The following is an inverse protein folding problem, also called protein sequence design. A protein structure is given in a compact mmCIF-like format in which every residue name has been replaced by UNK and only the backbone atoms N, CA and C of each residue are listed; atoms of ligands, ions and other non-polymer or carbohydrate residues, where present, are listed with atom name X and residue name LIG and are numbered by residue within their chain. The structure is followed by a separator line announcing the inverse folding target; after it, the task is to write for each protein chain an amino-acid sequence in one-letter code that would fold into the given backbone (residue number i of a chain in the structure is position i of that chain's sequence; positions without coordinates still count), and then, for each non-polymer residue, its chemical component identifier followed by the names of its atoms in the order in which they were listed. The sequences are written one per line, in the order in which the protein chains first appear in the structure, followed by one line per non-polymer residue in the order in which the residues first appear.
data_IF_510234145224
#
_entry.id   IF_510234145224
#
_cell.length_a   1.000
_cell.length_b   1.000
_cell.length_c   1.000
_cell.angle_alpha   90.00
_cell.angle_beta   90.00
_cell.angle_gamma   90.00
#
_symmetry.space_group_name_H-M   'P 1'
#
loop_
_entity.id
_entity.type
_entity.pdbx_description
1 polymer ?
#
# COMPACT_ATOMS: atom_id res chain seq x y z
N UNK A 1 31.53 -21.72 -40.66
CA UNK A 1 30.74 -21.42 -41.73
C UNK A 1 29.82 -20.49 -41.54
N UNK A 2 30.20 -19.54 -42.47
CA UNK A 2 29.16 -17.79 -42.43
C UNK A 2 28.77 -17.93 -43.55
N UNK A 3 26.75 -17.82 -42.74
CA UNK A 3 25.72 -18.06 -43.84
C UNK A 3 25.10 -16.38 -43.43
N UNK A 4 25.47 -15.52 -44.41
CA UNK A 4 25.00 -14.22 -44.89
C UNK A 4 23.64 -14.08 -45.58
N UNK A 5 22.89 -14.00 -44.91
CA UNK A 5 21.45 -13.09 -45.31
C UNK A 5 22.02 -12.07 -46.24
N UNK A 6 20.32 -12.56 -47.53
CA UNK A 6 20.69 -11.22 -48.57
C UNK A 6 19.36 -10.11 -47.95
N UNK A 7 19.92 -8.93 -48.44
CA UNK A 7 19.14 -8.08 -48.16
C UNK A 7 18.36 -7.56 -49.61
N UNK A 8 16.96 -7.52 -49.56
CA UNK A 8 16.06 -7.17 -50.62
C UNK A 8 15.86 -5.60 -51.00
N UNK A 9 16.39 -5.34 -51.57
CA UNK A 9 16.06 -3.71 -52.17
C UNK A 9 14.87 -4.01 -53.07
N UNK A 10 13.73 -3.33 -52.71
CA UNK A 10 12.56 -2.97 -53.67
C UNK A 10 12.44 -1.87 -53.83
N UNK A 11 12.83 -1.13 -55.51
CA UNK A 11 12.91 -0.38 -56.24
C UNK A 11 11.10 -0.70 -56.75
N UNK A 12 10.43 0.82 -56.72
CA UNK A 12 9.17 0.73 -57.32
C UNK A 12 9.02 1.62 -58.15
N UNK A 13 8.82 2.17 -59.12
CA UNK A 13 8.65 3.04 -60.02
C UNK A 13 7.70 4.03 -60.07
N UNK A 14 8.00 5.16 -59.99
CA UNK A 14 6.32 6.54 -59.99
C UNK A 14 6.05 6.40 -61.74
N UNK A 15 4.91 6.68 -61.36
CA UNK A 15 3.86 6.85 -62.45
C UNK A 15 3.29 7.83 -62.17
N UNK A 16 3.27 9.18 -62.72
CA UNK A 16 2.47 10.27 -63.15
C UNK A 16 1.16 10.30 -63.93
N UNK A 17 0.06 9.90 -63.37
CA UNK A 17 -1.29 10.06 -64.00
C UNK A 17 -1.74 11.56 -63.65
N UNK A 18 -2.00 12.07 -64.45
CA UNK A 18 -2.58 13.58 -64.59
C UNK A 18 -3.68 13.34 -65.02
N UNK A 19 -4.96 13.71 -63.93
CA UNK A 19 -6.56 13.87 -64.46
C UNK A 19 -6.76 15.32 -64.03
N UNK A 20 -7.62 15.87 -64.54
CA UNK A 20 -8.24 17.20 -64.61
C UNK A 20 -9.49 17.02 -63.47
N UNK A 21 -9.67 18.06 -62.76
CA UNK A 21 -11.14 17.84 -61.66
C UNK A 21 -12.73 18.09 -62.38
N UNK A 22 -13.15 16.89 -61.41
CA UNK A 22 -14.66 17.16 -61.58
C UNK A 22 -14.95 17.98 -59.83
N UNK A 23 -15.81 18.65 -60.03
CA UNK A 23 -16.09 19.52 -58.64
C UNK A 23 -17.21 18.81 -58.53
N UNK A 24 -16.48 17.52 -57.29
CA UNK A 24 -17.82 17.07 -56.28
C UNK A 24 -17.61 17.43 -54.80
N UNK A 25 -18.56 18.77 -54.59
CA UNK A 25 -18.36 18.92 -53.16
C UNK A 25 -18.90 17.81 -52.18
N UNK A 26 -17.56 16.72 -51.63
CA UNK A 26 -17.81 15.66 -50.66
C UNK A 26 -17.56 16.18 -49.81
N UNK A 27 -18.86 16.02 -48.60
CA UNK A 27 -18.98 16.92 -47.43
C UNK A 27 -18.08 16.00 -45.98
N UNK A 28 -17.27 16.57 -45.99
CA UNK A 28 -16.32 16.79 -44.96
C UNK A 28 -16.50 15.27 -43.61
N UNK A 29 -15.99 14.42 -43.70
CA UNK A 29 -16.08 14.03 -42.25
C UNK A 29 -16.24 14.33 -40.91
N UNK A 30 -17.34 14.65 -40.25
CA UNK A 30 -17.37 15.46 -39.39
C UNK A 30 -16.28 14.74 -38.17
N UNK A 31 -15.07 15.32 -37.52
CA UNK A 31 -13.93 15.55 -37.12
C UNK A 31 -14.68 14.64 -35.64
N UNK A 32 -15.23 13.51 -35.26
CA UNK A 32 -15.11 12.69 -33.97
C UNK A 32 -14.29 13.46 -32.75
N UNK A 33 -14.65 14.42 -31.86
CA UNK A 33 -13.50 14.84 -30.98
C UNK A 33 -13.22 13.54 -30.49
N UNK A 34 -11.79 13.39 -30.04
CA UNK A 34 -10.69 12.41 -29.46
C UNK A 34 -11.65 11.44 -28.41
N UNK A 35 -12.17 10.45 -27.81
CA UNK A 35 -12.21 10.00 -26.77
C UNK A 35 -11.76 10.61 -25.80
N UNK A 36 -12.48 11.20 -24.77
CA UNK A 36 -11.84 11.80 -23.30
C UNK A 36 -10.69 10.92 -22.81
N UNK A 37 -9.72 11.03 -22.80
CA UNK A 37 -8.79 10.36 -22.22
C UNK A 37 -9.51 10.20 -20.72
N UNK A 38 -9.98 9.60 -20.07
CA UNK A 38 -10.20 9.24 -18.40
C UNK A 38 -9.20 9.05 -17.83
N UNK A 39 -8.47 10.29 -17.62
CA UNK A 39 -7.24 9.78 -17.07
C UNK A 39 -7.92 8.99 -15.40
N UNK A 40 -7.20 7.27 -15.59
CA UNK A 40 -7.18 6.85 -14.38
C UNK A 40 -6.72 7.59 -13.43
N UNK A 41 -7.72 7.49 -12.24
CA UNK A 41 -6.81 8.00 -11.22
C UNK A 41 -6.05 7.18 -10.12
N UNK A 42 -5.03 6.97 -10.27
CA UNK A 42 -4.57 5.91 -9.83
C UNK A 42 -4.36 6.29 -8.05
N UNK A 43 -5.15 5.74 -7.48
CA UNK A 43 -5.06 5.62 -6.21
C UNK A 43 -3.94 4.81 -5.12
N UNK A 44 -3.03 5.91 -4.65
CA UNK A 44 -1.87 5.65 -3.98
C UNK A 44 -2.30 4.15 -2.85
N UNK A 45 -1.35 3.22 -2.92
CA UNK A 45 -1.90 2.36 -1.82
C UNK A 45 -1.36 2.81 -0.39
N UNK A 46 -2.30 2.26 0.45
CA UNK A 46 -2.52 2.75 2.30
C UNK A 46 -1.17 2.35 2.90
N UNK A 47 -0.62 1.43 2.21
CA UNK A 47 1.09 1.54 2.64
C UNK A 47 1.64 1.04 1.65
N UNK A 48 3.01 1.04 2.01
CA UNK A 48 3.81 0.13 1.53
C UNK A 48 5.19 -0.49 2.03
N UNK A 49 5.15 -1.99 1.61
CA UNK A 49 5.91 -2.67 2.84
C UNK A 49 7.92 -2.13 2.73
N UNK A 50 8.51 -2.19 3.00
CA UNK A 50 9.66 -2.44 3.54
C UNK A 50 10.75 -3.36 3.93
N UNK A 51 11.72 -4.21 3.31
CA UNK A 51 12.22 -4.95 4.03
C UNK A 51 13.52 -4.45 3.85
N UNK A 52 14.13 -4.81 5.19
CA UNK A 52 15.54 -4.16 5.61
C UNK A 52 16.35 -4.51 7.08
N UNK A 53 17.53 -4.45 6.31
CA UNK A 53 18.43 -4.35 8.23
C UNK A 53 18.26 -2.81 8.79
N UNK A 54 18.00 -2.87 9.97
CA UNK A 54 18.51 -1.72 11.12
C UNK A 54 19.52 -1.23 10.98
N UNK A 55 20.10 0.39 10.67
CA UNK A 55 21.20 0.56 10.32
C UNK A 55 21.25 1.01 11.64
N UNK A 56 20.27 2.30 12.29
CA UNK A 56 20.97 3.40 13.52
C UNK A 56 18.99 3.30 13.53
N UNK A 57 19.16 3.46 14.76
CA UNK A 57 18.36 3.87 16.05
C UNK A 57 18.36 5.08 16.62
N UNK A 58 17.61 5.70 16.30
CA UNK A 58 17.71 7.29 16.63
C UNK A 58 16.49 7.79 17.55
N UNK A 59 16.97 8.15 18.59
CA UNK A 59 16.06 8.26 19.99
C UNK A 59 16.04 9.69 20.49
N UNK A 60 15.20 10.59 21.33
CA UNK A 60 15.02 11.65 21.11
C UNK A 60 15.47 12.27 22.43
N UNK A 61 15.44 12.79 23.59
CA UNK A 61 16.02 13.19 24.65
C UNK A 61 15.45 12.12 26.24
N UNK A 62 14.18 12.05 25.88
CA UNK A 62 13.24 11.24 26.49
C UNK A 62 13.63 9.83 26.71
N UNK A 63 14.27 9.35 25.21
CA UNK A 63 14.95 8.10 24.97
C UNK A 63 13.87 7.34 24.03
N UNK A 64 12.61 7.95 24.16
CA UNK A 64 11.57 7.38 22.95
C UNK A 64 12.04 7.20 21.19
N UNK A 65 12.36 6.19 20.78
CA UNK A 65 12.55 6.21 19.41
C UNK A 65 11.20 7.22 18.27
N UNK A 66 12.51 8.02 17.74
CA UNK A 66 11.90 9.02 16.59
C UNK A 66 11.92 8.62 14.96
N UNK A 67 12.92 7.72 15.13
CA UNK A 67 13.75 7.63 13.58
C UNK A 67 14.48 6.37 13.43
N UNK A 68 14.18 5.22 12.34
CA UNK A 68 15.27 3.98 12.61
C UNK A 68 15.81 4.13 10.90
N UNK A 69 16.62 4.18 10.86
CA UNK A 69 18.16 4.17 9.78
C UNK A 69 18.03 2.61 8.99
N UNK A 70 17.16 2.23 8.18
CA UNK A 70 17.43 0.93 6.78
C UNK A 70 17.88 0.94 6.04
N UNK A 71 18.96 -0.06 5.29
CA UNK A 71 19.19 -0.20 4.71
C UNK A 71 18.74 -1.65 3.77
N UNK A 72 18.34 -1.71 2.43
CA UNK A 72 17.71 -3.06 1.80
C UNK A 72 18.82 -2.96 0.44
N UNK A 73 19.10 -4.30 -0.04
CA UNK A 73 20.03 -4.27 -1.24
C UNK A 73 18.52 -4.11 -1.92
N UNK A 74 17.53 -4.57 -2.02
CA UNK A 74 16.60 -3.82 -3.32
C UNK A 74 16.16 -2.32 -3.04
N UNK A 75 15.75 -1.54 -1.90
CA UNK A 75 15.23 -0.25 -1.86
C UNK A 75 16.54 0.63 -1.70
N UNK A 76 17.71 0.26 -0.96
CA UNK A 76 18.35 1.09 -0.42
C UNK A 76 18.52 1.85 0.67
N UNK A 77 19.11 3.02 1.24
CA UNK A 77 18.91 3.30 2.19
C UNK A 77 17.46 4.20 2.42
N UNK A 78 17.09 4.08 3.87
CA UNK A 78 15.66 4.21 3.95
C UNK A 78 15.68 5.11 5.51
N UNK A 79 14.52 6.37 6.03
CA UNK A 79 14.83 6.71 7.33
C UNK A 79 12.91 6.54 7.59
N UNK A 80 12.93 5.72 8.47
CA UNK A 80 11.50 5.83 8.53
C UNK A 80 11.14 6.64 10.46
N UNK A 81 10.52 7.41 9.72
CA UNK A 81 9.79 8.67 11.31
C UNK A 81 8.80 7.48 11.84
N UNK A 82 9.24 7.87 13.25
CA UNK A 82 8.59 6.93 14.21
C UNK A 82 7.21 8.08 14.52
N UNK A 83 6.21 7.75 15.55
CA UNK A 83 5.76 8.37 15.99
C UNK A 83 4.59 7.55 16.92
N UNK A 84 3.40 8.12 18.03
CA UNK A 84 3.01 7.69 19.00
C UNK A 84 2.54 6.14 17.78
N UNK A 85 1.73 6.63 17.33
CA UNK A 85 0.94 6.12 16.28
C UNK A 85 1.06 5.18 15.63
N UNK A 86 2.60 4.85 15.49
CA UNK A 86 3.32 4.03 15.10
C UNK A 86 3.50 2.20 15.39
N UNK A 87 2.62 1.51 15.19
CA UNK A 87 2.47 0.15 16.01
C UNK A 87 3.70 -0.77 16.05
N UNK A 88 4.18 -1.34 16.88
CA UNK A 88 5.47 -2.56 17.05
C UNK A 88 4.46 -3.88 16.97
N UNK A 89 4.85 -4.37 16.12
CA UNK A 89 4.93 -6.02 16.38
C UNK A 89 5.69 -7.27 16.04
N UNK A 90 5.55 -8.06 17.30
CA UNK A 90 5.92 -9.35 17.18
C UNK A 90 5.16 -10.45 16.53
N UNK A 91 5.85 -10.68 15.05
CA UNK A 91 5.58 -11.22 13.96
C UNK A 91 4.99 -13.04 14.26
N UNK A 92 6.29 -13.72 15.05
CA UNK A 92 6.41 -15.05 15.39
C UNK A 92 5.66 -15.03 16.63
N UNK A 93 5.19 -14.05 17.70
CA UNK A 93 4.27 -14.28 18.38
C UNK A 93 3.19 -13.68 18.54
N UNK A 94 2.52 -12.92 17.47
CA UNK A 94 1.37 -12.57 16.97
C UNK A 94 1.08 -11.14 18.36
N UNK A 95 1.96 -10.63 18.51
CA UNK A 95 1.56 -9.54 19.91
C UNK A 95 2.41 -8.72 19.30
N UNK A 96 2.12 -7.12 20.36
CA UNK A 96 2.63 -6.44 20.28
C UNK A 96 4.22 -6.42 20.71
N UNK A 97 5.17 -5.93 19.95
CA UNK A 97 6.62 -5.73 20.40
C UNK A 97 6.99 -4.97 21.41
N UNK A 98 7.97 -4.68 21.75
CA UNK A 98 8.55 -4.19 23.19
C UNK A 98 9.62 -3.04 21.94
N UNK A 99 9.51 -1.51 21.79
CA UNK A 99 11.27 -1.13 20.52
C UNK A 99 12.02 -1.02 21.78
N UNK A 100 11.87 -1.28 22.97
CA UNK A 100 13.49 -1.43 24.01
C UNK A 100 14.15 -2.14 23.63
N UNK A 101 13.53 -3.48 23.36
CA UNK A 101 14.32 -4.65 22.39
C UNK A 101 14.47 -4.58 21.20
N UNK A 102 14.47 -3.54 20.41
CA UNK A 102 15.24 -3.34 19.29
C UNK A 102 16.57 -2.96 19.74
N UNK A 103 17.58 -3.65 17.86
CA UNK A 103 18.94 -3.95 18.09
C UNK A 103 19.29 -3.49 16.73
N UNK A 104 20.47 -3.18 16.23
CA UNK A 104 20.78 -2.79 15.43
C UNK A 104 21.43 -4.17 14.77
N UNK A 105 21.50 -4.41 13.37
CA UNK A 105 21.57 -5.41 12.78
C UNK A 105 20.48 -6.12 12.24
N UNK A 106 19.22 -5.71 13.50
CA UNK A 106 17.94 -6.93 12.99
C UNK A 106 17.32 -6.66 11.62
N UNK A 107 16.77 -7.68 11.00
CA UNK A 107 16.08 -7.79 9.85
C UNK A 107 14.70 -7.17 9.96
N UNK A 108 13.69 -6.25 9.44
CA UNK A 108 12.49 -5.98 10.04
C UNK A 108 11.73 -5.75 8.96
N UNK A 109 10.59 -5.66 8.99
CA UNK A 109 9.57 -5.11 7.78
C UNK A 109 9.20 -3.94 8.57
N UNK A 110 8.69 -2.71 7.38
CA UNK A 110 8.00 -1.24 7.96
C UNK A 110 6.94 -1.69 7.11
N UNK A 111 6.28 -1.13 7.64
CA UNK A 111 4.70 -0.76 6.70
C UNK A 111 5.17 0.92 6.64
N UNK A 112 5.08 1.87 5.84
CA UNK A 112 5.10 3.23 5.89
C UNK A 112 3.97 4.05 4.74
N UNK A 113 3.88 4.88 4.58
CA UNK A 113 3.27 5.68 4.09
C UNK A 113 3.88 5.63 2.43
N UNK A 114 3.05 6.05 1.81
CA UNK A 114 3.45 5.99 0.18
C UNK A 114 4.46 7.15 -0.06
N UNK A 115 4.01 8.02 0.86
CA UNK A 115 4.83 9.33 0.40
C UNK A 115 5.82 9.56 1.14
N UNK A 116 7.07 10.13 0.13
CA UNK A 116 8.39 10.19 0.80
C UNK A 116 8.72 11.78 0.82
N UNK A 117 9.94 11.78 1.44
CA UNK A 117 10.35 12.99 1.06
C UNK A 117 11.60 13.23 0.00
N UNK A 118 12.30 14.07 -0.67
CA UNK A 118 12.96 14.13 -2.23
C UNK A 118 14.35 14.14 -1.06
N UNK A 119 14.43 14.31 -0.07
CA UNK A 119 16.06 14.05 0.79
C UNK A 119 17.02 12.43 0.31
N UNK A 120 18.21 12.49 0.54
CA UNK A 120 19.25 11.60 0.69
C UNK A 120 19.67 11.03 1.88
N UNK A 121 19.12 9.94 2.62
CA UNK A 121 18.24 9.10 1.96
C UNK A 121 16.64 9.65 1.79
N UNK A 122 16.07 8.98 1.40
CA UNK A 122 14.61 9.61 1.42
C UNK A 122 13.84 8.96 3.02
N UNK A 123 12.74 9.78 3.44
CA UNK A 123 11.95 9.16 4.82
C UNK A 123 10.83 9.53 4.41
N UNK A 124 10.11 8.29 5.30
CA UNK A 124 8.53 8.18 4.90
C UNK A 124 8.08 7.97 6.79
N UNK A 125 6.50 8.23 6.89
CA UNK A 125 6.16 7.75 8.15
C UNK A 125 5.79 6.44 7.99
N UNK A 126 6.41 5.83 9.62
CA UNK A 126 6.21 4.77 9.75
C UNK A 126 4.96 4.08 10.36
N UNK A 127 4.13 3.07 9.68
CA UNK A 127 2.62 3.15 9.84
C UNK A 127 2.85 1.40 11.47
N UNK A 128 3.57 0.61 11.14
CA UNK A 128 3.87 -0.44 11.41
C UNK A 128 5.32 -0.47 11.12
N UNK A 129 6.06 -1.42 12.29
CA UNK A 129 7.47 -1.58 12.35
C UNK A 129 7.22 -3.34 13.06
N UNK A 130 7.58 -4.00 11.95
CA UNK A 130 7.67 -6.01 12.26
C UNK A 130 8.67 -6.65 12.76
N UNK A 131 8.94 -6.71 13.59
CA UNK A 131 10.15 -7.48 14.63
C UNK A 131 9.77 -9.05 14.55
N UNK A 132 11.00 -9.63 14.81
CA UNK A 132 10.67 -11.24 15.02
C UNK A 132 10.11 -12.15 14.01
N UNK A 133 10.57 -11.91 12.56
CA UNK A 133 9.84 -12.35 11.24
C UNK A 133 10.20 -13.94 11.64
N UNK A 134 8.89 -14.89 10.98
CA UNK A 134 9.29 -15.90 11.17
C UNK A 134 9.65 -16.89 9.94
N UNK A 135 10.63 -17.67 9.97
CA UNK A 135 11.47 -18.17 8.61
C UNK A 135 10.43 -18.74 8.05
N UNK A 136 9.07 -19.47 8.33
CA UNK A 136 8.05 -20.02 7.73
C UNK A 136 6.79 -19.85 7.30
N UNK A 137 6.51 -18.51 6.45
CA UNK A 137 5.71 -18.08 5.68
C UNK A 137 4.63 -17.44 6.09
N UNK A 138 4.15 -17.40 7.62
CA UNK A 138 2.79 -16.38 8.20
C UNK A 138 3.91 -15.39 8.21
N UNK A 139 3.90 -14.24 7.73
CA UNK A 139 4.21 -12.85 8.33
C UNK A 139 2.73 -11.71 8.57
N UNK A 140 2.68 -10.63 9.64
CA UNK A 140 2.19 -10.02 9.88
C UNK A 140 1.99 -8.89 8.77
N UNK A 141 0.64 -8.92 8.35
CA UNK A 141 0.52 -7.86 6.92
C UNK A 141 -0.17 -6.49 7.50
N UNK A 142 0.15 -5.36 7.10
CA UNK A 142 -0.71 -4.46 7.23
C UNK A 142 -2.00 -3.73 6.59
N UNK A 143 -3.16 -3.79 6.80
CA UNK A 143 -4.13 -3.52 5.96
C UNK A 143 -5.00 -2.77 6.95
N UNK A 144 -5.49 -1.55 6.04
CA UNK A 144 -6.96 -0.70 6.02
C UNK A 144 -8.00 -1.66 5.47
N UNK A 145 -8.80 -1.66 6.69
CA UNK A 145 -10.09 -2.30 6.22
C UNK A 145 -11.16 -1.32 5.11
N UNK A 146 -11.44 -1.59 4.62
CA UNK A 146 -12.71 -1.04 2.94
C UNK A 146 -13.92 -1.29 3.46
N UNK A 147 -13.62 -2.82 3.51
CA UNK A 147 -15.38 -2.92 3.61
C UNK A 147 -15.71 -4.68 4.40
N UNK A 148 -16.76 -4.95 5.17
CA UNK A 148 -16.60 -6.13 5.83
C UNK A 148 -18.15 -6.88 5.37
N UNK A 149 -18.11 -8.29 4.97
CA UNK A 149 -19.00 -8.88 5.04
C UNK A 149 -19.37 -10.13 6.02
N UNK A 150 -19.92 -10.19 7.16
CA UNK A 150 -20.22 -11.22 7.48
C UNK A 150 -21.27 -12.12 7.45
N UNK A 151 -20.90 -13.59 7.17
CA UNK A 151 -21.80 -14.38 7.03
C UNK A 151 -21.02 -15.98 7.14
N UNK A 152 -22.33 -16.43 7.81
CA UNK A 152 -22.24 -17.97 8.44
C UNK A 152 -21.33 -18.26 8.95
N UNK A 153 -20.91 -17.28 9.91
CA UNK A 153 -19.39 -16.69 10.99
C UNK A 153 -18.32 -17.05 10.36
N UNK A 154 -17.94 -16.56 8.55
CA UNK A 154 -17.00 -16.27 8.26
C UNK A 154 -16.76 -14.44 8.08
N UNK A 155 -16.22 -13.78 8.44
CA UNK A 155 -15.69 -12.32 7.79
C UNK A 155 -14.68 -12.22 6.57
N UNK A 156 -15.43 -11.75 5.63
CA UNK A 156 -14.62 -11.48 4.75
C UNK A 156 -14.42 -9.71 4.58
N UNK A 157 -13.17 -9.33 4.52
CA UNK A 157 -12.73 -8.24 4.84
C UNK A 157 -12.12 -7.70 3.36
N UNK A 158 -12.97 -6.62 2.72
CA UNK A 158 -12.17 -6.16 1.35
C UNK A 158 -10.72 -5.29 1.91
N UNK A 159 -10.00 -5.12 0.90
CA UNK A 159 -8.55 -4.08 1.19
C UNK A 159 -7.95 -4.11 0.09
N UNK A 160 -6.91 -3.07 -0.02
CA UNK A 160 -5.68 -2.69 -1.28
C UNK A 160 -6.92 -1.86 -2.20
N UNK A 161 -7.37 -0.99 -2.05
CA UNK A 161 -8.46 -0.83 -3.04
C UNK A 161 -9.45 -2.05 -4.13
N UNK A 162 -9.51 -2.83 -3.25
CA UNK A 162 -10.77 -4.00 -3.58
C UNK A 162 -10.01 -5.31 -4.40
N UNK A 163 -8.40 -4.66 -4.27
CA UNK A 163 -7.78 -5.70 -4.35
C UNK A 163 -6.98 -7.17 -3.66
N UNK A 164 -7.94 -7.27 -2.47
CA UNK A 164 -7.53 -8.12 -1.93
C UNK A 164 -8.81 -8.54 -1.00
N UNK A 165 -8.89 -10.15 -1.02
CA UNK A 165 -9.92 -10.42 0.33
C UNK A 165 -9.62 -10.63 1.03
N UNK A 166 -9.51 -10.78 2.87
CA UNK A 166 -8.85 -11.73 3.47
C UNK A 166 -10.45 -12.12 4.25
N UNK A 167 -10.08 -13.56 4.29
CA UNK A 167 -11.31 -14.33 5.07
C UNK A 167 -10.66 -15.01 6.42
N UNK A 168 -11.94 -14.39 7.20
CA UNK A 168 -11.45 -14.61 8.66
C UNK A 168 -12.64 -15.97 9.14
N UNK A 169 -12.49 -16.79 9.60
CA UNK A 169 -13.60 -17.81 10.47
C UNK A 169 -13.41 -17.77 12.10
N UNK A 170 -14.18 -19.03 12.79
CA UNK A 170 -13.96 -19.04 13.95
C UNK A 170 -13.25 -19.87 13.96
N UNK A 171 -12.15 -20.03 13.74
CA UNK A 171 -10.84 -20.66 14.32
C UNK A 171 -9.81 -19.31 14.26
N UNK A 172 -10.02 -18.06 13.33
CA UNK A 172 -9.60 -16.80 13.60
C UNK A 172 -9.13 -16.15 15.16
N UNK A 173 -7.59 -15.99 15.71
CA UNK A 173 -7.79 -15.74 17.07
C UNK A 173 -7.35 -14.25 16.58
N UNK A 174 -8.69 -13.20 17.67
CA UNK A 174 -8.56 -11.83 17.35
C UNK A 174 -8.58 -11.10 18.46
N UNK A 175 -7.31 -10.39 18.35
CA UNK A 175 -7.13 -9.53 19.44
C UNK A 175 -6.70 -7.97 19.59
N UNK A 176 -6.84 -7.44 20.28
CA UNK A 176 -6.20 -5.87 20.47
C UNK A 176 -5.05 -5.64 20.39
N UNK A 177 -4.15 -4.63 19.64
CA UNK A 177 -3.26 -4.07 19.93
C UNK A 177 -2.82 -3.79 21.39
N UNK A 178 -1.48 -3.95 22.11
CA UNK A 178 -1.69 -3.27 23.26
C UNK A 178 -2.38 -3.65 24.34
N UNK A 179 -3.33 -4.98 24.61
CA UNK A 179 -4.62 -5.15 25.20
C UNK A 179 -4.62 -6.59 25.26
N UNK A 180 -4.99 -7.01 26.98
CA UNK A 180 -5.37 -8.61 26.58
C UNK A 180 -6.65 -8.74 26.76
N UNK A 181 -7.51 -7.32 26.10
CA UNK A 181 -8.82 -7.64 25.71
C UNK A 181 -9.67 -8.55 24.81
N UNK A 182 -10.25 -9.21 25.18
CA UNK A 182 -11.03 -10.22 23.81
C UNK A 182 -11.43 -9.39 23.30
N UNK A 183 -11.27 -9.63 21.91
CA UNK A 183 -11.79 -9.06 20.39
C UNK A 183 -12.13 -10.27 19.49
N UNK A 184 -13.34 -9.75 18.97
CA UNK A 184 -13.73 -10.34 18.09
C UNK A 184 -13.96 -10.33 16.48
N UNK A 185 -14.68 -10.88 15.97
CA UNK A 185 -14.94 -10.73 14.01
C UNK A 185 -15.60 -9.38 14.20
N UNK A 186 -16.43 -9.54 14.84
CA UNK A 186 -17.87 -8.19 15.26
C UNK A 186 -17.07 -6.61 14.86
N UNK A 187 -15.77 -7.00 15.92
CA UNK A 187 -14.83 -5.53 16.32
C UNK A 187 -14.00 -5.45 14.89
N UNK A 188 -14.11 -5.82 13.59
CA UNK A 188 -13.64 -5.95 12.63
C UNK A 188 -14.43 -4.83 11.90
N UNK A 189 -14.28 -3.19 11.56
CA UNK A 189 -14.99 -2.11 11.18
C UNK A 189 -14.13 -1.60 10.18
N UNK A 190 -14.86 -1.27 8.73
CA UNK A 190 -14.31 -0.27 8.09
C UNK A 190 -13.79 0.95 8.47
N UNK A 191 -12.60 1.22 7.97
CA UNK A 191 -11.53 2.54 8.08
C UNK A 191 -10.76 1.99 9.01
N UNK A 192 -10.97 0.60 9.91
CA UNK A 192 -9.72 0.53 10.78
C UNK A 192 -8.67 0.11 10.01
N UNK A 193 -7.22 0.04 11.15
CA UNK A 193 -6.51 -0.96 10.46
C UNK A 193 -6.30 -1.99 11.15
N UNK A 194 -5.85 -3.07 10.92
CA UNK A 194 -5.32 -4.38 11.18
C UNK A 194 -4.39 -5.12 10.75
N UNK A 195 -3.93 -6.07 11.59
CA UNK A 195 -2.35 -6.88 10.79
C UNK A 195 -3.52 -8.19 10.71
N UNK A 196 -2.98 -8.89 9.87
CA UNK A 196 -3.45 -10.07 9.60
C UNK A 196 -2.13 -11.19 9.30
N UNK A 197 -2.21 -12.41 9.57
CA UNK A 197 -0.96 -13.05 9.56
C UNK A 197 -2.01 -14.15 8.49
N UNK A 198 -1.62 -14.53 7.35
CA UNK A 198 -1.36 -15.41 6.48
C UNK A 198 -0.21 -15.59 5.49
N UNK A 199 -0.21 -16.87 4.87
CA UNK A 199 0.88 -17.42 4.32
C UNK A 199 0.93 -17.00 2.95
N UNK A 200 -0.06 -17.62 2.36
CA UNK A 200 -0.15 -17.20 0.85
C UNK A 200 -1.66 -16.50 0.35
N UNK A 201 -1.26 -15.59 -0.75
CA UNK A 201 -2.59 -15.19 -1.29
C UNK A 201 -2.90 -15.87 -3.02
N UNK A 202 -4.16 -16.25 -3.23
CA UNK A 202 -4.36 -16.41 -4.31
C UNK A 202 -4.14 -15.81 -5.25
N UNK A 203 -3.71 -16.65 -6.43
CA UNK A 203 -3.45 -15.71 -8.09
C UNK A 203 -4.81 -15.31 -8.63
N UNK A 204 -6.01 -14.61 -8.21
CA UNK A 204 -7.19 -14.36 -8.46
C UNK A 204 -7.06 -12.65 -8.51
N UNK A 205 -8.21 -12.22 -9.18
CA UNK A 205 -8.20 -10.88 -9.15
C UNK A 205 -9.58 -10.60 -8.18
N UNK A 206 -9.94 -9.93 -7.42
CA UNK A 206 -9.41 -9.99 -6.26
C UNK A 206 -8.60 -11.02 -5.58
N UNK A 207 -7.31 -10.72 -5.41
CA UNK A 207 -6.49 -11.55 -4.17
C UNK A 207 -7.53 -12.43 -3.46
N UNK A 208 -6.72 -13.53 -2.63
CA UNK A 208 -7.71 -14.17 -1.59
C UNK A 208 -6.91 -14.51 -0.85
N UNK A 209 -6.96 -14.36 0.64
CA UNK A 209 -5.93 -14.86 1.66
C UNK A 209 -7.19 -15.11 2.69
N UNK A 210 -6.28 -16.25 3.70
CA UNK A 210 -7.30 -17.35 4.61
C UNK A 210 -6.25 -16.43 5.74
N UNK A 211 -6.53 -16.13 6.81
CA UNK A 211 -5.64 -15.23 8.22
C UNK A 211 -6.02 -15.97 9.16
N UNK A 212 -5.36 -16.51 9.58
CA UNK A 212 -5.28 -17.40 11.48
C UNK A 212 -5.17 -16.51 12.18
N UNK A 213 -4.73 -15.29 12.68
CA UNK A 213 -4.78 -14.25 13.27
C UNK A 213 -5.16 -12.62 12.39
N UNK A 214 -6.12 -12.00 13.19
CA UNK A 214 -6.36 -10.71 13.07
C UNK A 214 -5.56 -10.32 14.78
N UNK A 215 -5.02 -8.85 14.46
CA UNK A 215 -4.81 -7.68 15.47
C UNK A 215 -5.56 -6.40 15.26
N UNK A 216 -6.44 -5.66 16.45
CA UNK A 216 -7.03 -4.86 15.93
C UNK A 216 -6.37 -3.85 16.50
N UNK A 217 -5.65 -2.68 15.32
CA UNK A 217 -4.67 -1.90 15.64
C UNK A 217 -5.86 -0.36 15.80
N UNK A 218 -4.61 0.59 17.19
CA UNK A 218 -6.04 1.43 17.90
C UNK A 218 -6.42 2.40 16.51
N UNK A 219 -7.63 2.67 16.62
CA UNK A 219 -8.26 3.76 15.72
C UNK A 219 -6.77 5.16 16.06
N UNK A 220 -7.18 5.17 14.61
CA UNK A 220 -6.39 7.08 14.44
C UNK A 220 -7.02 7.93 15.02
N UNK A 221 -7.19 8.68 15.99
CA UNK A 221 -7.46 9.77 16.43
C UNK A 221 -7.69 10.77 15.19
N UNK A 222 -9.01 10.94 14.95
CA UNK A 222 -9.09 12.06 13.66
C UNK A 222 -8.88 13.42 14.40
N UNK A 223 -7.92 13.95 13.76
CA UNK A 223 -8.03 15.60 14.34
C UNK A 223 -8.78 16.04 13.13
N UNK A 224 -10.06 16.22 13.97
CA UNK A 224 -11.25 17.33 13.63
C UNK A 224 -10.73 18.55 13.73
N UNK A 225 -10.07 19.14 12.04
CA UNK A 225 -10.27 20.31 11.90
C UNK A 225 -11.01 20.77 12.11
N UNK A 226 -11.68 21.80 13.18
CA UNK A 226 -12.60 22.60 13.06
C UNK A 226 -12.57 23.57 12.60
N UNK A 227 -12.90 23.39 11.08
CA UNK A 227 -13.07 24.79 10.60
C UNK A 227 -14.03 25.48 10.87
N UNK A 228 -13.54 26.46 11.71
CA UNK A 228 -14.39 27.43 12.19
C UNK A 228 -14.75 28.23 11.08
N UNK A 229 -15.61 28.78 10.40
CA UNK A 229 -16.57 29.67 9.62
C UNK A 229 -16.09 30.46 10.09
N UNK A 230 -15.09 31.20 9.54
CA UNK A 230 -15.23 32.35 9.23
C UNK A 230 -16.27 33.77 8.68
N UNK A 231 -17.33 33.90 10.03
CA UNK A 231 -18.81 34.51 9.95
C UNK A 231 -18.19 35.82 9.70
N UNK A 232 -18.52 36.15 8.23
CA UNK A 232 -19.03 37.67 7.99
C UNK A 232 -19.98 38.06 8.85
N UNK A 233 -18.99 39.02 9.22
CA UNK A 233 -20.09 40.34 10.08
C UNK A 233 -19.56 41.47 9.27
N UNK A 234 -20.64 41.43 7.90
CA UNK A 234 -21.01 43.49 7.65
C UNK A 234 -22.10 43.81 8.81
N UNK A 235 -21.42 45.16 9.11
CA UNK A 235 -22.35 45.78 9.16
C UNK A 235 -21.72 47.14 9.64
N UNK A 236 -21.31 48.48 8.53
CA UNK A 236 -21.96 50.09 8.78
C UNK A 236 -20.91 50.38 7.75
#
# INVERSE_FOLDING_TARGET
MNKKLPVLILTGALACAVFSPALAAEKAPALTPPAAYVEEVQTLPNSVLYYGTLTEIVRDEDGSIFQLAMDSEQFGEYVMNISEQTAWIDSANHTAADPAALQEGQSLYVFHSPIATLSLPPQSAAFAVVTNLPMDAQSAQLHKVEEVSLQDGQLQITTDNGGLYITADQNTVVSAYGSDAAAALEDVQPGRQVIAWYSAVAQSYPGQAYTTHLMLLPEAEQTVEDSEAIGSTENY
#
